data_IF_570738882253
#
_entry.id   IF_570738882253
#
_cell.length_a   1.000
_cell.length_b   1.000
_cell.length_c   1.000
_cell.angle_alpha   90.00
_cell.angle_beta   90.00
_cell.angle_gamma   90.00
#
_symmetry.space_group_name_H-M   'P 1'
#
loop_
_entity.id
_entity.type
_entity.pdbx_description
1 polymer ?
#
# COMPACT_ATOMS: atom_id res chain seq x y z
N UNK A 1 8.86 -5.76 34.61
CA UNK A 1 8.09 -4.98 33.53
C UNK A 1 8.42 -5.76 32.40
N UNK A 2 7.96 -6.43 31.31
CA UNK A 2 8.18 -7.17 29.91
C UNK A 2 8.40 -6.12 29.25
N UNK A 3 9.23 -5.26 28.50
CA UNK A 3 9.81 -4.83 27.14
C UNK A 3 9.34 -5.83 25.92
N UNK A 4 8.81 -5.74 25.43
CA UNK A 4 8.32 -6.72 23.67
C UNK A 4 9.83 -5.35 22.98
N UNK A 5 10.36 -6.67 22.43
CA UNK A 5 11.45 -5.92 21.51
C UNK A 5 10.95 -6.40 20.40
N UNK A 6 10.58 -5.65 18.85
CA UNK A 6 9.72 -6.09 18.29
C UNK A 6 11.31 -5.39 16.74
N UNK A 7 12.20 -6.74 16.83
CA UNK A 7 13.49 -6.62 15.69
C UNK A 7 12.71 -6.49 14.19
N UNK A 8 12.89 -5.21 13.63
CA UNK A 8 12.73 -5.29 12.29
C UNK A 8 11.60 -4.15 12.35
N UNK A 9 11.36 -3.03 11.52
CA UNK A 9 10.74 -2.04 11.14
C UNK A 9 10.12 -2.43 9.03
N UNK A 10 9.18 -3.60 9.98
CA UNK A 10 8.58 -3.50 7.98
C UNK A 10 7.03 -3.43 8.96
N UNK A 11 6.00 -3.43 7.98
CA UNK A 11 4.78 -2.68 7.86
C UNK A 11 4.15 -3.44 8.87
N UNK A 12 4.25 -4.84 9.06
CA UNK A 12 3.15 -5.58 10.10
C UNK A 12 3.75 -5.40 11.35
N UNK A 13 4.82 -5.13 11.41
CA UNK A 13 5.80 -4.98 13.11
C UNK A 13 5.53 -3.74 13.49
N UNK A 14 4.96 -2.60 12.58
CA UNK A 14 4.70 -1.15 12.80
C UNK A 14 3.56 -1.39 13.55
N UNK A 15 2.11 -1.86 12.50
CA UNK A 15 1.21 -2.31 13.37
C UNK A 15 0.90 -2.89 14.47
N UNK A 16 1.51 -3.93 14.62
CA UNK A 16 1.67 -4.72 15.68
C UNK A 16 2.30 -3.86 17.24
N UNK A 17 3.16 -3.18 16.74
CA UNK A 17 4.03 -1.88 17.95
C UNK A 17 3.23 -0.83 17.99
N UNK A 18 2.37 -0.31 17.03
CA UNK A 18 0.92 0.49 17.52
C UNK A 18 -0.29 0.05 18.12
N UNK A 19 -0.40 -1.29 18.08
CA UNK A 19 -1.20 -1.88 18.89
C UNK A 19 -1.14 -2.00 20.34
N UNK A 20 -0.15 -2.81 20.43
CA UNK A 20 0.66 -3.05 21.72
C UNK A 20 0.96 -1.52 22.31
N UNK A 21 1.35 -0.40 22.08
CA UNK A 21 1.26 0.72 22.24
C UNK A 21 0.04 0.89 22.86
N UNK A 22 -1.11 1.03 22.48
CA UNK A 22 -2.40 1.46 22.86
C UNK A 22 -2.96 0.30 23.65
N UNK A 23 -2.68 -0.97 23.69
CA UNK A 23 -2.90 -1.61 24.72
C UNK A 23 -2.16 -1.47 26.29
N UNK A 24 -1.54 -0.72 26.46
CA UNK A 24 -0.57 0.02 27.70
C UNK A 24 0.80 -0.59 27.73
N UNK A 25 1.21 -1.35 26.59
CA UNK A 25 2.45 -2.33 26.66
C UNK A 25 3.64 -0.91 26.38
N UNK A 26 4.49 -1.29 26.68
CA UNK A 26 5.77 -0.54 26.72
C UNK A 26 6.77 -1.46 25.79
N UNK A 27 6.59 -0.92 24.42
CA UNK A 27 7.62 -1.12 23.28
C UNK A 27 8.69 -0.76 22.97
N UNK A 28 9.75 -1.48 22.57
CA UNK A 28 10.77 -1.29 22.43
C UNK A 28 10.85 -1.81 20.68
N UNK A 29 10.94 -0.28 19.71
CA UNK A 29 11.01 -0.70 18.30
C UNK A 29 12.34 -0.31 17.79
N UNK A 30 12.91 -1.56 16.93
CA UNK A 30 14.28 -0.78 16.63
C UNK A 30 14.86 -1.31 15.41
N UNK A 31 15.21 -1.22 14.37
CA UNK A 31 15.70 -1.39 13.20
C UNK A 31 17.07 -1.61 13.10
N UNK A 32 17.97 -2.96 12.52
CA UNK A 32 18.96 -2.51 12.10
C UNK A 32 19.37 -1.18 10.77
N UNK A 33 18.41 -1.27 10.22
CA UNK A 33 18.49 -0.61 9.02
C UNK A 33 18.73 0.95 9.10
N UNK A 34 19.08 1.95 8.58
CA UNK A 34 19.11 3.13 8.47
C UNK A 34 17.71 4.22 8.05
N UNK A 35 17.03 3.10 7.24
CA UNK A 35 15.49 3.48 6.76
C UNK A 35 14.52 2.69 6.86
N UNK A 36 13.41 3.41 7.24
CA UNK A 36 11.90 2.61 7.57
C UNK A 36 11.60 1.37 6.49
N UNK A 37 10.29 0.51 6.43
CA UNK A 37 9.56 -0.07 5.48
C UNK A 37 10.18 -1.51 5.46
N UNK A 38 12.15 -1.40 5.35
CA UNK A 38 13.03 -2.55 5.03
C UNK A 38 12.99 -2.76 3.83
N UNK A 39 12.41 -4.49 3.49
CA UNK A 39 11.84 -5.06 1.69
C UNK A 39 11.07 -4.32 1.22
N UNK A 40 9.69 -3.49 2.16
CA UNK A 40 8.57 -2.65 1.92
C UNK A 40 9.24 -1.15 1.69
N UNK A 41 10.42 -0.59 1.41
CA UNK A 41 10.68 0.23 1.85
C UNK A 41 10.41 1.35 0.37
N UNK A 42 9.86 2.66 0.91
CA UNK A 42 9.86 3.73 -0.30
C UNK A 42 11.24 4.09 -0.34
N UNK A 43 11.74 4.54 -1.71
CA UNK A 43 13.12 5.23 -2.05
C UNK A 43 12.63 6.57 -2.14
N UNK A 44 13.57 7.43 -2.04
CA UNK A 44 13.41 9.09 -1.85
C UNK A 44 14.92 9.61 -1.76
N UNK A 45 15.49 10.08 -2.50
CA UNK A 45 15.16 10.72 -4.04
C UNK A 45 15.42 9.80 -4.98
N UNK A 46 15.02 10.22 -6.32
CA UNK A 46 14.70 8.97 -7.62
C UNK A 46 16.17 8.67 -8.19
N UNK A 47 17.46 9.34 -7.30
CA UNK A 47 18.84 8.83 -7.83
C UNK A 47 19.11 7.90 -6.67
N UNK A 48 18.65 7.66 -5.32
CA UNK A 48 18.93 6.59 -4.53
C UNK A 48 18.49 4.98 -5.33
N UNK A 49 17.31 4.94 -6.08
CA UNK A 49 16.36 4.58 -7.06
C UNK A 49 17.30 3.76 -8.14
N UNK A 50 18.04 4.93 -8.92
CA UNK A 50 18.61 4.05 -10.06
C UNK A 50 20.21 4.11 -9.23
N UNK A 51 20.35 4.12 -8.28
CA UNK A 51 21.60 3.93 -7.72
C UNK A 51 21.52 2.32 -7.34
N UNK A 52 20.13 1.77 -6.06
CA UNK A 52 19.66 0.71 -6.03
C UNK A 52 19.56 -0.30 -6.93
N UNK A 53 19.02 -0.14 -8.43
CA UNK A 53 19.16 -0.57 -9.83
C UNK A 53 20.43 -0.95 -10.20
N UNK A 54 21.46 -0.15 -10.18
CA UNK A 54 22.99 -0.28 -10.65
C UNK A 54 22.53 0.16 -11.96
N UNK A 55 21.89 1.19 -12.08
CA UNK A 55 21.43 1.68 -13.42
C UNK A 55 22.70 3.47 -14.03
N UNK A 56 22.86 2.89 -14.93
CA UNK A 56 24.53 3.22 -15.70
C UNK A 56 23.91 4.89 -15.77
N UNK A 57 22.31 5.28 -15.84
CA UNK A 57 22.31 6.39 -16.16
C UNK A 57 21.81 7.83 -15.01
N UNK A 58 22.11 8.63 -14.91
CA UNK A 58 21.46 9.69 -13.68
C UNK A 58 19.85 9.83 -14.13
N UNK A 59 19.33 9.81 -13.27
CA UNK A 59 17.55 10.15 -13.68
C UNK A 59 17.64 11.20 -15.00
N UNK A 60 16.85 11.21 -15.90
CA UNK A 60 16.68 12.35 -17.11
C UNK A 60 15.99 13.53 -16.14
N UNK A 61 16.47 14.78 -17.02
CA UNK A 61 16.16 15.93 -16.37
C UNK A 61 14.27 15.93 -16.47
N UNK A 62 13.59 15.13 -17.99
CA UNK A 62 12.53 15.05 -17.66
C UNK A 62 11.64 14.55 -17.15
N UNK A 63 12.16 13.80 -15.48
CA UNK A 63 11.33 13.32 -14.39
C UNK A 63 11.38 14.33 -13.33
N UNK A 64 12.11 15.70 -13.98
CA UNK A 64 11.93 16.82 -12.72
C UNK A 64 12.95 16.47 -11.55
N UNK A 65 12.53 17.23 -10.20
CA UNK A 65 13.40 17.40 -9.12
C UNK A 65 12.91 15.48 -8.50
N UNK A 66 14.28 15.34 -8.31
CA UNK A 66 14.28 13.78 -7.67
C UNK A 66 13.40 13.58 -6.14
N UNK A 67 13.43 14.44 -5.58
CA UNK A 67 12.48 14.50 -3.84
C UNK A 67 11.44 14.34 -4.10
N UNK A 68 10.56 14.57 -5.60
CA UNK A 68 9.38 15.06 -5.44
C UNK A 68 8.60 13.21 -5.74
N UNK A 69 9.76 12.34 -6.20
CA UNK A 69 9.58 11.23 -6.57
C UNK A 69 9.42 10.33 -4.85
N UNK A 70 8.55 9.27 -4.92
CA UNK A 70 8.63 8.26 -3.67
C UNK A 70 7.80 6.95 -3.73
N UNK A 71 8.96 6.28 -4.44
CA UNK A 71 8.86 4.84 -5.26
C UNK A 71 9.19 3.38 -4.22
N UNK A 72 7.74 3.00 -4.15
CA UNK A 72 7.48 1.79 -3.10
C UNK A 72 8.26 0.63 -3.95
N UNK A 73 8.87 -0.02 -3.22
CA UNK A 73 9.86 -1.31 -3.70
C UNK A 73 8.41 -2.60 -4.08
N UNK A 74 7.31 -2.36 -3.11
CA UNK A 74 6.43 -3.13 -2.85
C UNK A 74 5.02 -2.59 -3.18
N UNK A 75 4.66 -1.88 -3.79
CA UNK A 75 3.22 -1.24 -3.48
C UNK A 75 2.04 -2.53 -3.55
N UNK A 76 1.25 -1.79 -2.27
CA UNK A 76 0.21 -2.56 -1.83
C UNK A 76 -0.89 -1.64 -2.06
N UNK A 77 -2.14 -1.75 -2.11
CA UNK A 77 -3.27 -1.49 -2.00
C UNK A 77 -3.89 -1.66 -0.81
N UNK A 78 -4.65 -1.01 -0.17
CA UNK A 78 -5.10 -1.23 0.98
C UNK A 78 -7.14 -0.97 0.74
N UNK A 79 -7.76 -2.18 0.97
CA UNK A 79 -8.97 -2.20 0.65
C UNK A 79 -9.73 -1.70 1.72
N UNK A 80 -10.91 -0.22 1.37
CA UNK A 80 -11.05 0.44 1.97
C UNK A 80 -11.88 -0.16 3.48
N UNK A 81 -12.78 -1.12 3.25
CA UNK A 81 -13.58 -1.66 4.54
C UNK A 81 -12.84 -2.81 4.77
N UNK A 82 -11.48 -3.39 4.61
CA UNK A 82 -10.43 -4.23 4.87
C UNK A 82 -10.31 -4.44 6.04
N UNK A 83 -9.48 -5.57 6.97
CA UNK A 83 -9.69 -5.57 8.81
C UNK A 83 -7.81 -4.62 8.32
N UNK A 84 -7.60 -4.74 7.77
CA UNK A 84 -6.29 -3.55 8.07
C UNK A 84 -6.59 -2.10 8.13
N UNK A 85 -7.82 -1.61 7.42
CA UNK A 85 -7.97 -0.38 7.59
C UNK A 85 -8.83 0.15 9.12
N UNK A 86 -8.96 -0.89 9.15
CA UNK A 86 -10.01 -0.83 10.48
C UNK A 86 -8.60 -1.04 11.74
N UNK A 87 -7.88 -1.90 11.55
CA UNK A 87 -6.68 -1.59 12.81
C UNK A 87 -5.92 -0.46 12.96
N UNK A 88 -5.70 0.45 11.74
CA UNK A 88 -4.78 1.51 11.62
C UNK A 88 -6.01 2.63 12.31
N UNK A 89 -7.36 2.29 12.09
CA UNK A 89 -8.23 3.57 12.80
C UNK A 89 -7.82 3.23 14.10
N UNK A 90 -8.10 1.84 14.94
CA UNK A 90 -7.83 1.79 15.92
C UNK A 90 -6.76 2.14 16.80
N UNK A 91 -5.68 2.17 16.39
CA UNK A 91 -4.34 2.78 16.52
C UNK A 91 -4.27 4.23 16.23
N UNK A 92 -5.27 5.03 15.85
CA UNK A 92 -5.04 6.54 15.75
C UNK A 92 -4.28 6.45 14.66
N UNK A 93 -3.46 5.86 13.53
CA UNK A 93 -2.44 6.18 13.03
C UNK A 93 -2.96 7.05 11.73
N UNK A 94 -4.68 6.83 11.22
CA UNK A 94 -5.16 7.63 10.38
C UNK A 94 -5.08 9.48 10.53
N UNK A 95 -4.63 9.84 11.34
CA UNK A 95 -4.31 11.24 11.76
C UNK A 95 -3.50 11.66 11.09
N UNK A 96 -2.18 10.61 10.61
CA UNK A 96 -0.58 11.42 9.89
C UNK A 96 -0.79 10.88 8.53
N UNK A 97 -2.01 9.94 7.90
CA UNK A 97 -1.81 9.18 6.68
C UNK A 97 -3.33 9.83 6.01
N UNK A 98 -2.93 10.51 5.22
CA UNK A 98 -3.72 10.83 3.92
C UNK A 98 -4.09 9.53 3.07
N UNK A 99 -5.59 9.24 3.03
CA UNK A 99 -5.68 7.98 1.59
C UNK A 99 -6.36 8.93 0.59
N UNK A 100 -5.89 8.34 0.07
CA UNK A 100 -6.75 8.73 -2.19
C UNK A 100 -7.29 7.95 -2.56
N UNK A 101 -8.44 7.30 -2.68
CA UNK A 101 -9.01 6.80 -3.53
C UNK A 101 -8.43 6.63 -4.69
N UNK A 102 -8.13 4.88 -5.36
CA UNK A 102 -8.08 4.57 -6.94
C UNK A 102 -9.13 4.99 -7.56
N UNK A 103 -8.68 5.51 -8.59
CA UNK A 103 -9.77 5.60 -9.79
C UNK A 103 -10.69 4.53 -10.28
N UNK A 104 -9.79 3.48 -10.72
CA UNK A 104 -10.40 2.14 -11.24
C UNK A 104 -9.40 0.96 -10.97
N UNK A 105 -9.76 -0.35 -10.97
CA UNK A 105 -9.61 -1.36 -10.88
C UNK A 105 -9.63 -2.19 -12.42
N UNK A 106 -8.77 -2.76 -12.86
CA UNK A 106 -8.50 -3.36 -14.61
C UNK A 106 -8.01 -4.84 -14.28
N UNK A 107 -9.14 -5.59 -15.14
CA UNK A 107 -8.44 -7.04 -15.34
C UNK A 107 -8.07 -7.29 -17.19
N UNK A 108 -6.88 -8.16 -16.87
CA UNK A 108 -6.12 -8.60 -17.83
C UNK A 108 -6.99 -9.66 -18.62
N UNK A 109 -7.40 -9.83 -20.01
CA UNK A 109 -7.91 -10.66 -20.33
C UNK A 109 -7.96 -10.89 -21.98
N UNK A 110 -7.36 -12.07 -22.64
CA UNK A 110 -7.09 -12.42 -24.31
C UNK A 110 -6.40 -10.99 -25.00
N UNK A 111 -5.77 -10.59 -24.52
CA UNK A 111 -4.79 -9.41 -24.87
C UNK A 111 -5.18 -7.69 -24.77
N UNK A 112 -6.58 -7.70 -24.04
CA UNK A 112 -7.56 -6.72 -23.67
C UNK A 112 -7.74 -6.43 -22.44
N UNK A 113 -7.83 -5.05 -21.71
CA UNK A 113 -7.85 -4.79 -20.30
C UNK A 113 -9.62 -4.59 -20.60
N UNK A 114 -9.88 -5.03 -19.24
CA UNK A 114 -11.29 -4.83 -19.28
C UNK A 114 -10.94 -4.25 -17.77
N UNK A 115 -12.59 -2.64 -17.17
CA UNK A 115 -12.24 -2.28 -16.32
C UNK A 115 -13.10 -3.35 -15.16
N UNK A 116 -12.76 -3.27 -14.18
CA UNK A 116 -13.57 -3.83 -12.93
C UNK A 116 -14.75 -3.40 -12.60
N UNK A 117 -16.15 -3.82 -12.84
CA UNK A 117 -17.51 -2.82 -12.71
C UNK A 117 -17.39 -2.59 -11.23
N UNK A 118 -17.55 -1.60 -10.84
CA UNK A 118 -17.43 -1.51 -9.39
C UNK A 118 -18.96 -0.38 -8.88
N UNK A 119 -19.77 -0.57 -9.52
CA UNK A 119 -21.13 -0.10 -9.95
C UNK A 119 -22.30 -1.44 -10.74
N UNK A 120 -23.35 -1.33 -10.36
CA UNK A 120 -24.32 -2.31 -10.83
C UNK A 120 -24.34 -1.89 -12.38
N UNK A 121 -24.86 -0.42 -12.50
CA UNK A 121 -24.80 0.19 -13.99
C UNK A 121 -23.56 0.02 -15.00
N UNK A 122 -22.48 -0.26 -14.20
CA UNK A 122 -21.42 -0.85 -15.40
C UNK A 122 -21.15 -2.41 -15.41
N UNK A 123 -21.76 -3.09 -14.30
CA UNK A 123 -21.95 -4.56 -14.50
C UNK A 123 -23.15 -5.23 -15.71
N UNK A 124 -23.73 -4.18 -15.55
CA UNK A 124 -24.67 -4.57 -16.89
C UNK A 124 -24.53 -4.93 -18.48
N UNK A 125 -23.53 -3.80 -18.81
CA UNK A 125 -23.11 -3.69 -20.46
C UNK A 125 -22.02 -4.59 -20.72
N UNK A 126 -20.90 -5.18 -19.45
CA UNK A 126 -19.91 -5.92 -19.82
C UNK A 126 -20.06 -7.46 -20.25
N UNK A 127 -19.42 -7.83 -21.13
CA UNK A 127 -18.89 -10.04 -21.44
C UNK A 127 -18.58 -10.16 -20.01
N UNK A 128 -19.14 -9.66 -18.50
CA UNK A 128 -18.58 -10.51 -17.60
C UNK A 128 -18.15 -11.74 -17.48
N UNK A 129 -16.84 -12.05 -16.90
CA UNK A 129 -16.48 -13.21 -17.09
C UNK A 129 -17.96 -14.15 -16.51
N UNK A 130 -17.88 -15.81 -16.66
CA UNK A 130 -18.71 -16.41 -15.86
C UNK A 130 -18.30 -16.53 -14.51
N UNK A 131 -17.21 -16.21 -14.22
CA UNK A 131 -16.26 -16.63 -12.79
C UNK A 131 -16.59 -15.28 -11.65
N UNK A 132 -17.73 -14.33 -12.16
CA UNK A 132 -17.89 -13.15 -11.06
C UNK A 132 -19.17 -13.48 -11.07
N UNK A 133 -19.95 -14.08 -9.90
CA UNK A 133 -21.33 -14.22 -9.30
C UNK A 133 -21.83 -12.19 -9.34
N UNK A 134 -22.70 -12.58 -10.05
CA UNK A 134 -23.39 -10.49 -10.01
C UNK A 134 -23.53 -10.27 -8.98
N UNK A 135 -23.45 -10.75 -7.47
CA UNK A 135 -23.49 -10.34 -6.25
C UNK A 135 -21.66 -9.86 -5.70
N UNK A 136 -20.83 -10.13 -6.26
CA UNK A 136 -19.52 -10.03 -5.54
C UNK A 136 -19.46 -9.15 -6.16
N UNK A 137 -19.07 -8.27 -7.42
CA UNK A 137 -18.91 -6.91 -7.77
C UNK A 137 -18.99 -6.19 -6.53
N UNK A 138 -19.98 -5.81 -5.44
CA UNK A 138 -20.53 -4.73 -4.69
C UNK A 138 -19.07 -4.62 -3.48
N UNK A 139 -18.24 -5.93 -3.99
CA UNK A 139 -17.01 -6.06 -2.85
C UNK A 139 -15.98 -5.35 -2.86
N UNK A 140 -15.75 -5.51 -4.10
CA UNK A 140 -14.46 -4.76 -4.45
C UNK A 140 -14.61 -2.65 -4.60
N UNK A 141 -15.10 -2.43 -3.59
CA UNK A 141 -15.75 -1.13 -3.99
C UNK A 141 -14.90 0.25 -3.48
N UNK A 142 -14.08 0.08 -3.29
CA UNK A 142 -12.81 1.04 -2.69
C UNK A 142 -11.88 0.59 -2.60
N UNK A 143 -10.91 0.34 -3.35
CA UNK A 143 -9.27 0.48 -2.72
C UNK A 143 -8.37 1.97 -2.69
N UNK A 144 -8.00 2.29 -1.46
CA UNK A 144 -7.33 3.34 -1.23
C UNK A 144 -5.62 2.68 -1.08
N UNK A 145 -5.06 3.98 -1.75
CA UNK A 145 -3.44 3.88 -1.93
C UNK A 145 -3.27 4.80 -0.54
#
# INVERSE_FOLDING_TARGET
MLIHILPFILFKECILSGIMSVNGKKVLHMDRNPYYGGESSSITPLEELYKRFELPDSPPESMGRGRDWNVDLIPKFLMANGQLVKMLLYTEVTRYLDFKVVEGSFVYKGGKIYKVPSTETEALPLPVPPLWPRGTASRIRQVCV
#
